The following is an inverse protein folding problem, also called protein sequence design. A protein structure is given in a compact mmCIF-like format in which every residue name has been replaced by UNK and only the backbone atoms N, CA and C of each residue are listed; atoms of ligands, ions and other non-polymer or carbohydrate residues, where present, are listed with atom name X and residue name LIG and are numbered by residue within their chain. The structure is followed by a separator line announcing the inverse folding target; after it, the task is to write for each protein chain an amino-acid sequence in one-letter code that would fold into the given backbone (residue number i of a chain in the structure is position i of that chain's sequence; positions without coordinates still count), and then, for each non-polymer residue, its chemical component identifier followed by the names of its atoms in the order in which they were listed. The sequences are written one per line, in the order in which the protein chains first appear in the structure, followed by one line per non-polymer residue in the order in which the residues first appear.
data_IF_826174742616
#
_entry.id   IF_826174742616
#
_cell.length_a   1.000
_cell.length_b   1.000
_cell.length_c   1.000
_cell.angle_alpha   90.00
_cell.angle_beta   90.00
_cell.angle_gamma   90.00
#
_symmetry.space_group_name_H-M   'P 1'
#
loop_
_entity.id
_entity.type
_entity.pdbx_description
1 polymer ?
#
# COMPACT_ATOMS: atom_id res chain seq x y z
N UNK A 1 -15.61 26.54 -13.76
CA UNK A 1 -16.07 25.54 -13.44
C UNK A 1 -14.92 24.11 -13.52
N UNK A 2 -14.53 23.57 -12.60
CA UNK A 2 -12.84 22.66 -12.62
C UNK A 2 -13.58 21.53 -11.82
N UNK A 3 -13.35 20.53 -12.54
CA UNK A 3 -13.99 19.25 -12.33
C UNK A 3 -12.55 18.43 -12.09
N UNK A 4 -12.36 17.49 -10.83
CA UNK A 4 -11.60 16.15 -10.89
C UNK A 4 -11.70 15.44 -11.17
N UNK A 5 -11.29 14.72 -11.85
CA UNK A 5 -11.40 13.10 -12.25
C UNK A 5 -10.14 12.96 -11.16
N UNK A 6 -10.29 11.13 -10.19
CA UNK A 6 -9.67 10.76 -9.59
C UNK A 6 -9.78 9.34 -9.76
N UNK A 7 -8.74 8.49 -10.47
CA UNK A 7 -8.27 7.43 -10.71
C UNK A 7 -8.15 6.30 -9.83
N UNK A 8 -10.13 5.67 -9.57
CA UNK A 8 -10.04 4.51 -8.75
C UNK A 8 -9.16 3.46 -9.24
N UNK A 9 -9.33 3.22 -10.35
CA UNK A 9 -8.62 1.68 -11.43
C UNK A 9 -8.09 1.99 -12.77
N UNK A 10 -7.00 2.21 -12.74
CA UNK A 10 -5.96 2.45 -13.45
C UNK A 10 -6.69 1.82 -15.23
N UNK A 11 -6.93 3.15 -15.70
CA UNK A 11 -7.70 3.03 -17.37
C UNK A 11 -8.88 1.92 -17.58
N UNK A 12 -9.33 1.99 -16.01
CA UNK A 12 -11.03 1.46 -16.06
C UNK A 12 -11.78 2.29 -15.28
N UNK A 13 -11.53 2.67 -14.05
CA UNK A 13 -12.37 3.51 -13.39
C UNK A 13 -11.62 5.28 -12.46
N UNK A 14 -12.91 5.89 -12.29
CA UNK A 14 -12.65 7.51 -12.39
C UNK A 14 -14.00 7.69 -11.29
N UNK A 15 -13.35 8.57 -10.48
CA UNK A 15 -14.63 9.13 -9.86
C UNK A 15 -14.51 10.66 -10.55
N UNK A 16 -15.92 11.39 -10.57
CA UNK A 16 -15.86 12.69 -11.22
C UNK A 16 -16.52 13.60 -9.75
N UNK A 17 -15.17 14.51 -9.55
CA UNK A 17 -16.09 15.41 -8.48
C UNK A 17 -15.90 16.93 -8.69
N UNK A 18 -16.79 17.62 -8.15
CA UNK A 18 -16.93 19.05 -8.73
C UNK A 18 -16.74 19.83 -7.18
N UNK A 19 -16.00 20.75 -7.19
CA UNK A 19 -15.29 21.62 -5.74
C UNK A 19 -15.73 20.53 -4.50
N UNK A 20 -15.10 19.48 -4.93
CA UNK A 20 -15.34 18.25 -3.37
C UNK A 20 -16.27 17.58 -3.19
N UNK A 21 -17.18 17.82 -3.89
CA UNK A 21 -18.69 16.71 -3.92
C UNK A 21 -18.18 15.65 -5.34
N UNK A 22 -18.83 14.43 -4.91
CA UNK A 22 -18.57 13.50 -5.84
C UNK A 22 -20.31 13.59 -7.11
N UNK A 23 -19.79 14.23 -8.16
CA UNK A 23 -20.82 14.30 -9.20
C UNK A 23 -20.93 13.11 -10.12
N UNK A 24 -20.16 11.91 -10.46
CA UNK A 24 -20.15 11.54 -11.21
C UNK A 24 -19.27 10.09 -10.80
N UNK A 25 -19.42 9.23 -11.76
CA UNK A 25 -18.40 7.92 -12.09
C UNK A 25 -18.09 7.39 -13.65
N UNK A 26 -16.69 7.54 -13.74
CA UNK A 26 -16.22 7.62 -15.00
C UNK A 26 -15.73 6.19 -15.12
N UNK A 27 -16.13 5.24 -16.36
CA UNK A 27 -15.38 3.65 -16.71
C UNK A 27 -15.59 3.80 -17.76
N UNK A 28 -14.39 2.61 -18.05
CA UNK A 28 -14.08 2.36 -19.44
C UNK A 28 -14.35 0.81 -19.42
N UNK A 29 -15.52 0.32 -20.62
CA UNK A 29 -15.77 -0.94 -20.67
C UNK A 29 -15.92 -0.88 -22.39
N UNK A 30 -15.68 -1.72 -22.54
CA UNK A 30 -15.55 -2.31 -24.38
C UNK A 30 -15.63 -1.69 -25.10
N UNK A 31 -14.63 -0.83 -25.44
CA UNK A 31 -13.53 0.66 -25.55
C UNK A 31 -14.39 2.28 -26.05
N UNK A 32 -16.07 1.60 -25.57
CA UNK A 32 -16.16 3.35 -24.61
C UNK A 32 -15.94 3.52 -23.36
N UNK A 33 -16.35 5.04 -23.24
CA UNK A 33 -16.26 5.72 -21.87
C UNK A 33 -17.51 5.78 -21.47
N UNK A 34 -18.14 5.37 -19.77
CA UNK A 34 -19.16 5.17 -19.53
C UNK A 34 -19.03 6.29 -18.44
N UNK A 35 -20.05 7.55 -18.65
CA UNK A 35 -20.18 8.30 -17.58
C UNK A 35 -20.83 8.24 -16.74
N UNK A 36 -21.61 8.22 -15.72
CA UNK A 36 -22.74 7.58 -14.73
C UNK A 36 -22.78 9.08 -13.60
N UNK A 37 -23.48 9.78 -13.74
CA UNK A 37 -24.11 10.72 -12.87
C UNK A 37 -25.65 10.41 -12.27
N UNK A 38 -25.82 11.20 -11.55
CA UNK A 38 -27.30 10.93 -10.66
C UNK A 38 -28.24 10.97 -11.36
N UNK A 39 -28.02 11.97 -12.69
CA UNK A 39 -29.71 12.20 -13.62
C UNK A 39 -29.56 11.51 -15.07
N UNK A 40 -28.15 11.16 -15.21
CA UNK A 40 -28.01 10.88 -17.04
C UNK A 40 -26.59 9.57 -16.84
N UNK A 41 -27.15 8.66 -17.58
CA UNK A 41 -25.75 8.21 -18.11
C UNK A 41 -25.42 8.35 -19.25
N UNK A 42 -24.02 8.96 -19.94
CA UNK A 42 -23.76 9.03 -20.95
C UNK A 42 -23.00 8.08 -21.43
N UNK A 43 -23.01 7.91 -22.83
CA UNK A 43 -21.09 6.89 -23.37
C UNK A 43 -20.63 7.96 -24.44
N UNK A 44 -18.99 7.76 -24.35
CA UNK A 44 -18.44 8.62 -25.09
C UNK A 44 -17.40 7.77 -25.76
N UNK A 45 -17.30 7.90 -26.79
CA UNK A 45 -16.10 6.96 -27.50
C UNK A 45 -14.58 7.57 -27.15
N UNK A 46 -14.45 8.72 -26.76
CA UNK A 46 -13.47 9.23 -27.49
C UNK A 46 -13.01 10.50 -26.02
N UNK A 47 -11.72 10.41 -24.99
CA UNK A 47 -11.71 11.41 -24.36
C UNK A 47 -11.73 13.07 -24.11
N UNK A 48 -11.87 13.07 -25.33
CA UNK A 48 -12.14 14.50 -26.17
C UNK A 48 -13.54 14.78 -25.91
N UNK A 49 -14.38 14.30 -25.99
CA UNK A 49 -15.86 13.96 -26.06
C UNK A 49 -16.20 14.41 -24.24
N UNK A 50 -15.69 13.83 -23.40
CA UNK A 50 -15.69 13.89 -22.24
C UNK A 50 -15.14 15.14 -21.51
N UNK A 51 -14.23 15.80 -22.30
CA UNK A 51 -13.83 16.96 -21.75
C UNK A 51 -14.64 18.17 -22.56
N UNK A 52 -15.69 17.53 -23.51
CA UNK A 52 -16.23 19.07 -24.01
C UNK A 52 -17.92 18.61 -23.29
N UNK A 53 -18.43 17.77 -22.28
CA UNK A 53 -19.35 18.13 -21.94
C UNK A 53 -19.45 18.51 -20.24
N UNK A 54 -18.15 17.64 -20.13
CA UNK A 54 -17.24 18.27 -18.45
C UNK A 54 -16.58 18.81 -17.76
N UNK A 55 -16.61 19.73 -19.35
CA UNK A 55 -15.40 21.16 -19.28
C UNK A 55 -13.46 20.75 -18.87
N UNK A 56 -13.02 22.07 -17.91
CA UNK A 56 -11.32 21.89 -17.76
C UNK A 56 -11.87 20.58 -17.09
N UNK A 57 -11.45 19.42 -17.79
CA UNK A 57 -10.66 18.28 -16.65
C UNK A 57 -9.25 18.56 -16.16
N UNK A 58 -9.13 18.32 -14.80
CA UNK A 58 -7.47 18.63 -14.55
C UNK A 58 -7.66 16.61 -13.73
N UNK A 59 -7.06 15.86 -14.37
CA UNK A 59 -6.92 14.52 -14.30
C UNK A 59 -6.06 14.62 -13.18
N UNK A 60 -6.05 14.21 -12.03
CA UNK A 60 -5.21 13.36 -11.35
C UNK A 60 -4.11 12.51 -12.05
N UNK A 61 -3.50 13.24 -12.48
CA UNK A 61 -1.69 12.62 -13.36
C UNK A 61 -1.59 11.83 -12.22
N UNK A 62 -0.64 10.53 -12.66
CA UNK A 62 -0.26 9.58 -11.83
C UNK A 62 1.01 10.17 -10.96
N UNK A 63 0.90 11.02 -10.40
CA UNK A 63 1.84 10.82 -8.93
C UNK A 63 1.18 10.03 -8.16
N UNK A 64 1.79 8.78 -8.10
CA UNK A 64 1.47 8.28 -6.87
C UNK A 64 1.48 8.69 -5.83
N UNK A 65 0.51 9.20 -5.11
CA UNK A 65 0.49 9.46 -3.85
C UNK A 65 1.40 8.31 -2.77
N UNK A 66 2.92 8.92 -3.04
CA UNK A 66 3.23 8.31 -1.59
C UNK A 66 2.85 9.07 -0.93
N UNK A 67 1.93 8.68 -0.13
CA UNK A 67 1.77 8.58 1.72
C UNK A 67 3.07 8.43 1.88
N UNK A 68 3.47 9.49 2.51
CA UNK A 68 4.87 9.58 3.60
C UNK A 68 4.01 9.40 4.21
N UNK A 69 4.45 8.05 4.67
CA UNK A 69 3.63 7.10 6.26
C UNK A 69 5.34 7.68 6.27
N UNK A 70 5.01 9.35 7.62
CA UNK A 70 5.88 9.24 8.63
C UNK A 70 5.96 8.36 9.70
N UNK A 71 4.97 7.76 9.94
CA UNK A 71 4.83 6.88 10.47
C UNK A 71 5.65 5.69 10.24
N UNK A 72 6.90 5.38 11.17
CA UNK A 72 7.66 3.96 10.65
C UNK A 72 6.59 2.76 11.22
N UNK A 73 5.71 2.78 10.82
CA UNK A 73 4.56 1.73 11.01
C UNK A 73 4.50 0.88 9.66
N UNK A 74 4.14 -0.12 9.86
CA UNK A 74 3.41 -1.04 8.20
C UNK A 74 2.74 -2.23 9.22
N UNK A 75 1.27 -2.53 8.87
CA UNK A 75 0.46 -3.03 9.25
C UNK A 75 0.33 -2.89 10.96
N UNK A 76 0.90 -2.08 11.73
CA UNK A 76 0.34 -2.38 13.23
C UNK A 76 1.86 -2.76 13.46
N UNK A 77 3.05 -2.47 12.72
CA UNK A 77 4.26 -3.42 13.61
C UNK A 77 4.94 -2.45 13.25
N UNK A 78 5.98 -1.64 14.13
CA UNK A 78 7.05 -0.77 13.82
C UNK A 78 8.34 -0.70 12.99
N UNK A 79 8.63 0.41 12.17
CA UNK A 79 10.25 -0.37 11.35
C UNK A 79 11.21 0.21 11.90
N UNK A 80 12.72 0.37 11.39
CA UNK A 80 13.62 0.73 11.63
C UNK A 80 13.96 2.36 11.11
N UNK A 81 12.91 2.37 9.97
CA UNK A 81 12.82 3.36 8.66
C UNK A 81 11.64 3.53 8.23
N UNK A 82 11.43 4.80 7.45
CA UNK A 82 10.36 5.18 6.89
C UNK A 82 9.89 3.73 5.80
N UNK A 83 9.27 3.08 5.89
CA UNK A 83 8.58 2.26 4.76
C UNK A 83 8.83 2.53 3.72
N UNK A 84 8.99 1.58 2.79
CA UNK A 84 8.74 1.60 1.22
C UNK A 84 8.32 0.50 0.77
N UNK A 85 7.62 0.53 -0.49
CA UNK A 85 6.80 -0.90 -0.96
C UNK A 85 5.96 -1.41 0.38
N UNK A 86 4.97 -1.44 0.94
CA UNK A 86 4.81 -2.26 2.08
C UNK A 86 3.89 -2.83 1.28
N UNK A 87 3.75 -4.18 1.93
CA UNK A 87 2.78 -5.62 1.74
C UNK A 87 2.94 -6.17 2.93
N UNK A 88 1.48 -7.28 2.74
CA UNK A 88 1.46 -7.87 3.86
C UNK A 88 1.32 -9.21 3.24
N UNK A 89 2.45 -10.89 3.49
CA UNK A 89 1.96 -11.77 2.51
C UNK A 89 1.31 -12.62 3.65
N UNK A 90 -0.12 -12.58 3.21
CA UNK A 90 -1.34 -13.16 4.19
C UNK A 90 -1.09 -14.65 4.69
N UNK A 91 -0.85 -15.41 3.80
CA UNK A 91 -0.53 -16.91 4.29
C UNK A 91 0.77 -16.97 5.33
N UNK A 92 1.80 -16.23 5.42
CA UNK A 92 2.80 -16.33 6.43
C UNK A 92 2.24 -15.36 7.52
N UNK A 93 1.60 -14.62 7.57
CA UNK A 93 0.85 -13.10 8.36
C UNK A 93 2.46 -12.02 8.23
N UNK A 94 2.81 -12.07 7.55
CA UNK A 94 4.33 -10.71 7.70
C UNK A 94 3.64 -9.16 6.78
N UNK A 95 3.96 -8.69 7.79
CA UNK A 95 3.95 -7.23 7.24
C UNK A 95 5.56 -6.94 6.81
N UNK A 96 5.64 -6.55 5.43
CA UNK A 96 6.68 -6.61 4.95
C UNK A 96 6.82 -5.40 3.95
N UNK A 97 8.34 -4.94 3.69
CA UNK A 97 8.67 -3.45 3.14
C UNK A 97 10.21 -3.54 2.97
N UNK A 98 10.36 -2.44 1.94
CA UNK A 98 11.79 -2.29 1.50
C UNK A 98 11.85 -0.81 2.07
N UNK A 99 13.45 -0.91 2.91
CA UNK A 99 14.26 0.74 3.19
C UNK A 99 14.07 1.67 2.52
N UNK A 100 13.86 1.43 0.97
CA UNK A 100 14.32 2.64 0.03
C UNK A 100 13.65 1.64 -1.13
N UNK A 101 13.06 3.26 -1.87
CA UNK A 101 12.29 3.26 -3.14
C UNK A 101 12.95 2.34 -4.33
N UNK A 102 14.52 2.51 -4.03
CA UNK A 102 15.42 1.32 -5.32
C UNK A 102 15.93 0.20 -4.36
N UNK A 103 15.35 -0.22 -3.56
CA UNK A 103 15.93 -1.58 -3.03
C UNK A 103 14.78 -2.53 -3.20
N UNK A 104 15.49 -3.38 -3.69
CA UNK A 104 15.08 -5.57 -4.20
C UNK A 104 15.06 -5.85 -2.97
N UNK A 105 15.36 -5.72 -1.73
CA UNK A 105 15.60 -6.40 -0.34
C UNK A 105 14.05 -6.32 0.48
N UNK A 106 13.47 -7.03 0.77
CA UNK A 106 12.50 -7.29 1.27
C UNK A 106 12.54 -7.33 2.67
N UNK A 107 12.26 -6.57 3.79
CA UNK A 107 12.40 -6.65 5.41
C UNK A 107 11.41 -7.00 5.83
N UNK A 108 10.72 -7.67 6.93
CA UNK A 108 9.59 -8.10 7.50
C UNK A 108 9.26 -7.34 8.76
N UNK A 109 8.69 -5.97 8.96
CA UNK A 109 8.18 -5.15 9.81
C UNK A 109 7.72 -5.54 11.43
N UNK A 110 8.25 -5.39 12.50
CA UNK A 110 8.27 -5.75 13.83
C UNK A 110 9.81 -6.23 14.65
N UNK A 111 9.65 -6.82 15.47
CA UNK A 111 10.60 -7.26 16.13
C UNK A 111 10.32 -8.78 16.36
N UNK A 112 11.54 -9.59 15.91
CA UNK A 112 11.37 -10.97 16.00
C UNK A 112 12.83 -11.59 16.86
N UNK A 113 12.65 -13.00 17.23
CA UNK A 113 13.40 -13.80 18.05
C UNK A 113 13.99 -14.77 16.64
N UNK A 114 14.96 -14.77 16.11
CA UNK A 114 15.41 -15.94 15.39
C UNK A 114 16.50 -17.11 15.81
N UNK A 115 16.42 -18.16 15.66
CA UNK A 115 17.09 -19.57 15.62
C UNK A 115 18.19 -19.34 14.91
N UNK A 116 19.46 -18.97 15.16
CA UNK A 116 20.47 -19.71 14.29
C UNK A 116 21.32 -20.77 15.41
N UNK A 117 22.52 -21.49 14.64
CA UNK A 117 22.89 -22.93 15.26
C UNK A 117 23.77 -22.55 16.61
N UNK A 118 23.87 -21.24 17.08
CA UNK A 118 24.63 -20.55 18.28
C UNK A 118 23.32 -20.33 19.50
N UNK A 119 22.20 -20.43 18.44
CA UNK A 119 20.86 -20.47 19.50
C UNK A 119 20.37 -19.20 18.98
N UNK A 120 19.03 -18.90 19.82
CA UNK A 120 17.93 -17.97 19.90
C UNK A 120 18.77 -16.46 20.05
N UNK A 121 18.09 -15.52 19.08
CA UNK A 121 18.60 -14.05 18.67
C UNK A 121 17.83 -13.17 18.72
N UNK A 122 17.91 -12.17 19.06
CA UNK A 122 16.63 -10.77 18.68
C UNK A 122 17.30 -10.39 17.45
N UNK A 123 16.16 -9.76 16.73
CA UNK A 123 16.07 -9.15 15.81
C UNK A 123 14.88 -8.13 15.20
N UNK A 124 15.47 -6.48 14.73
CA UNK A 124 14.43 -6.22 14.72
C UNK A 124 14.58 -5.53 13.02
N UNK A 125 13.16 -5.72 12.73
CA UNK A 125 13.27 -5.58 11.12
C UNK A 125 13.92 -6.57 10.20
N UNK A 126 14.16 -7.87 10.36
CA UNK A 126 14.99 -9.31 9.94
C UNK A 126 14.42 -8.62 7.97
N UNK A 127 15.73 -9.38 7.41
CA UNK A 127 15.40 -9.35 5.68
C UNK A 127 14.52 -10.66 5.80
N UNK A 128 13.11 -10.67 4.90
CA UNK A 128 12.35 -11.66 4.22
C UNK A 128 13.24 -12.90 4.35
N UNK A 129 14.30 -13.22 3.29
CA UNK A 129 14.89 -14.43 3.58
C UNK A 129 15.86 -14.55 4.83
N UNK A 130 15.69 -14.22 5.62
CA UNK A 130 16.39 -14.93 6.93
C UNK A 130 15.24 -15.59 7.83
N UNK A 131 13.77 -15.02 7.50
CA UNK A 131 12.52 -15.57 8.48
C UNK A 131 12.77 -16.87 7.90
N UNK A 132 12.47 -16.72 6.05
CA UNK A 132 12.08 -18.31 5.43
C UNK A 132 13.47 -19.34 5.42
N UNK A 133 14.58 -18.76 6.02
CA UNK A 133 15.67 -19.61 5.89
C UNK A 133 15.87 -19.81 7.57
N UNK A 134 15.20 -19.51 8.09
CA UNK A 134 15.37 -19.59 9.99
C UNK A 134 14.18 -19.77 10.62
N UNK A 135 14.51 -21.04 11.69
CA UNK A 135 13.03 -20.79 12.58
C UNK A 135 12.93 -19.95 13.15
N UNK A 136 12.08 -19.04 13.46
CA UNK A 136 11.78 -17.68 14.10
C UNK A 136 10.50 -18.26 14.61
N UNK A 137 10.59 -16.72 15.24
CA UNK A 137 9.24 -16.03 16.30
C UNK A 137 8.99 -14.68 16.05
N UNK A 138 7.61 -14.15 15.91
CA UNK A 138 7.37 -13.00 15.39
C UNK A 138 6.53 -12.69 14.60
N UNK A 139 5.85 -11.69 13.93
CA UNK A 139 6.18 -10.40 14.25
C UNK A 139 5.59 -9.67 16.19
N UNK A 140 6.70 -9.18 16.66
CA UNK A 140 5.95 -8.79 17.74
C UNK A 140 5.97 -7.18 17.93
N UNK A 141 5.02 -6.80 18.37
CA UNK A 141 4.90 -5.20 18.40
C UNK A 141 5.91 -4.20 19.15
N UNK A 142 6.42 -4.55 20.20
CA UNK A 142 7.23 -4.32 21.32
C UNK A 142 8.22 -5.22 21.62
N UNK A 143 9.84 -4.21 21.74
CA UNK A 143 11.05 -4.96 21.94
C UNK A 143 10.36 -6.04 23.26
N UNK A 144 9.51 -5.15 24.26
CA UNK A 144 9.72 -6.17 25.29
C UNK A 144 8.77 -7.26 25.32
N UNK A 145 7.83 -7.44 24.72
CA UNK A 145 7.16 -8.68 23.87
C UNK A 145 8.39 -9.81 23.90
N UNK A 146 9.09 -9.00 22.47
CA UNK A 146 10.62 -9.77 21.85
C UNK A 146 11.08 -10.41 22.87
N UNK A 147 11.63 -9.64 24.02
CA UNK A 147 12.51 -9.76 25.27
C UNK A 147 11.83 -11.43 25.82
N UNK A 148 10.93 -10.98 26.41
CA UNK A 148 10.08 -11.99 27.06
C UNK A 148 10.29 -13.36 26.07
N UNK A 149 9.87 -13.40 25.04
CA UNK A 149 10.14 -14.43 24.14
C UNK A 149 11.15 -15.01 24.39
N UNK A 150 12.21 -14.22 24.08
CA UNK A 150 13.64 -14.88 24.39
C UNK A 150 13.81 -15.19 25.39
N UNK A 151 13.88 -15.03 26.47
CA UNK A 151 13.59 -15.63 27.91
C UNK A 151 13.21 -16.83 28.02
N UNK A 152 11.85 -16.82 27.51
CA UNK A 152 10.96 -18.23 27.19
C UNK A 152 12.30 -19.80 26.43
N UNK A 153 12.05 -18.87 25.57
CA UNK A 153 13.26 -19.87 24.15
C UNK A 153 14.72 -20.23 25.11
N UNK A 154 15.42 -19.76 25.59
CA UNK A 154 16.37 -19.88 26.06
C UNK A 154 16.04 -20.73 27.64
N UNK A 155 15.38 -20.87 28.16
CA UNK A 155 15.01 -21.65 29.02
C UNK A 155 14.87 -23.63 29.19
#
# INVERSE_FOLDING_TARGET
MTIKISTVLKNKFWIVEDNGQKVGTLSYNDDRYLYSCNDETCFFDNQRQISKKLGTITWDNDVPKKIKNSEKIVHGFPTSVTPYNTMYDVKRKLPLFTKSSKSNSLYCAGYYIIHFDKGWVKSFCPKLVTIERYESKGPFKTDVEMRQELSIANR
#
